data_IF_814339508014
#
_entry.id   IF_814339508014
#
_cell.length_a   1.000
_cell.length_b   1.000
_cell.length_c   1.000
_cell.angle_alpha   90.00
_cell.angle_beta   90.00
_cell.angle_gamma   90.00
#
_symmetry.space_group_name_H-M   'P 1'
#
loop_
_entity.id
_entity.type
_entity.pdbx_description
1 polymer ?
#
# COMPACT_ATOMS: atom_id res chain seq x y z
N UNK A 1 -11.07 -50.38 28.39
CA UNK A 1 -10.96 -48.50 28.63
C UNK A 1 -9.49 -47.61 29.26
N UNK A 2 -8.54 -47.83 28.74
CA UNK A 2 -7.29 -47.04 28.93
C UNK A 2 -7.72 -46.09 29.40
N UNK A 3 -7.29 -45.72 31.07
CA UNK A 3 -7.65 -44.80 31.79
C UNK A 3 -6.80 -43.36 31.36
N UNK A 4 -6.89 -42.48 32.29
CA UNK A 4 -5.71 -40.88 31.94
C UNK A 4 -4.41 -41.58 32.21
N UNK A 5 -3.72 -41.41 30.52
CA UNK A 5 -2.66 -42.15 30.69
C UNK A 5 -1.70 -40.66 31.13
N UNK A 6 -0.58 -40.84 31.57
CA UNK A 6 0.48 -39.72 31.52
C UNK A 6 0.63 -38.94 30.34
N UNK A 7 0.83 -39.69 29.39
CA UNK A 7 0.79 -38.78 28.34
C UNK A 7 -0.61 -37.86 27.54
N UNK A 8 -1.68 -38.85 27.83
CA UNK A 8 -2.95 -37.82 27.73
C UNK A 8 -3.37 -36.80 28.28
N UNK A 9 -2.76 -36.61 29.90
CA UNK A 9 -3.23 -36.22 31.03
C UNK A 9 -2.16 -35.08 30.51
N UNK A 10 -0.84 -35.18 30.19
CA UNK A 10 -0.24 -33.70 30.13
C UNK A 10 -0.55 -32.97 28.87
N UNK A 11 -0.77 -33.63 27.52
CA UNK A 11 -1.58 -33.35 26.25
C UNK A 11 -2.61 -32.57 26.64
N UNK A 12 -3.51 -32.87 27.49
CA UNK A 12 -4.88 -32.47 27.77
C UNK A 12 -4.33 -30.91 28.80
N UNK A 13 -3.18 -30.73 29.86
CA UNK A 13 -2.85 -29.83 30.93
C UNK A 13 -2.19 -28.51 29.70
N UNK A 14 -1.27 -29.49 28.81
CA UNK A 14 -0.87 -28.28 27.93
C UNK A 14 -1.67 -27.81 27.32
N UNK A 15 -2.56 -28.71 26.51
CA UNK A 15 -3.72 -27.52 26.01
C UNK A 15 -4.74 -26.74 26.77
N UNK A 16 -5.02 -27.18 28.02
CA UNK A 16 -5.89 -26.44 29.01
C UNK A 16 -5.10 -25.13 29.03
N UNK A 17 -3.75 -24.79 29.33
CA UNK A 17 -3.11 -23.68 29.63
C UNK A 17 -2.90 -22.73 27.88
N UNK A 18 -2.68 -23.25 26.88
CA UNK A 18 -2.60 -23.05 25.71
C UNK A 18 -3.81 -22.09 25.12
N UNK A 19 -4.77 -22.85 25.55
CA UNK A 19 -6.37 -21.75 25.71
C UNK A 19 -6.60 -21.08 26.45
N UNK A 20 -6.30 -20.83 27.71
CA UNK A 20 -6.21 -20.08 28.49
C UNK A 20 -5.97 -18.58 27.95
N UNK A 21 -4.07 -19.05 27.71
CA UNK A 21 -3.62 -17.97 26.68
C UNK A 21 -3.82 -17.32 25.33
N UNK A 22 -4.31 -18.52 24.53
CA UNK A 22 -5.50 -17.45 23.20
C UNK A 22 -6.70 -16.69 23.52
N UNK A 23 -7.25 -17.39 24.41
CA UNK A 23 -8.27 -16.44 25.26
C UNK A 23 -7.63 -15.02 25.92
N UNK A 24 -6.41 -15.01 26.56
CA UNK A 24 -6.51 -14.06 27.42
C UNK A 24 -5.70 -12.55 25.52
N UNK A 25 -4.97 -13.51 24.97
CA UNK A 25 -4.48 -12.35 23.71
C UNK A 25 -5.70 -11.85 22.87
N UNK A 26 -6.73 -12.74 22.89
CA UNK A 26 -8.16 -12.64 22.25
C UNK A 26 -8.98 -11.62 22.62
N UNK A 27 -8.46 -11.47 24.06
CA UNK A 27 -9.05 -10.42 25.17
C UNK A 27 -8.51 -9.26 25.15
N UNK A 28 -7.16 -9.21 24.32
CA UNK A 28 -6.42 -7.92 24.69
C UNK A 28 -6.98 -7.14 22.75
N UNK A 29 -6.99 -8.08 22.33
CA UNK A 29 -7.35 -7.47 20.23
C UNK A 29 -8.87 -6.53 20.47
N UNK A 30 -8.96 -5.60 20.83
CA UNK A 30 -10.30 -5.09 21.12
C UNK A 30 -10.73 -4.66 19.84
N UNK A 31 -9.51 -4.13 19.20
CA UNK A 31 -9.68 -2.73 18.20
C UNK A 31 -9.75 -3.20 16.58
N UNK A 32 -10.13 -4.20 15.68
CA UNK A 32 -10.12 -4.69 14.80
C UNK A 32 -11.15 -5.42 14.00
N UNK A 33 -12.46 -4.82 13.84
CA UNK A 33 -13.90 -4.97 13.83
C UNK A 33 -13.99 -6.32 12.75
N UNK A 34 -13.04 -5.60 11.36
CA UNK A 34 -13.21 -6.23 10.31
C UNK A 34 -12.52 -7.74 9.77
N UNK A 35 -11.76 -8.30 10.60
CA UNK A 35 -11.28 -9.60 10.57
C UNK A 35 -11.82 -10.44 11.99
N UNK A 36 -12.67 -9.82 12.75
CA UNK A 36 -12.55 -10.36 14.45
C UNK A 36 -13.50 -11.59 14.16
N UNK A 37 -14.02 -12.16 12.94
CA UNK A 37 -14.84 -13.29 12.67
C UNK A 37 -13.84 -14.33 12.42
N UNK A 38 -12.78 -14.02 11.70
CA UNK A 38 -11.61 -14.97 10.83
C UNK A 38 -10.98 -15.05 12.22
N UNK A 39 -10.43 -13.94 13.30
CA UNK A 39 -9.42 -14.57 14.09
C UNK A 39 -10.48 -15.65 14.86
N UNK A 40 -11.85 -14.98 15.24
CA UNK A 40 -12.62 -16.06 16.05
C UNK A 40 -12.74 -17.72 15.30
N UNK A 41 -12.65 -18.02 14.38
CA UNK A 41 -12.95 -18.97 13.41
C UNK A 41 -11.33 -19.66 13.99
N UNK A 42 -10.37 -19.09 13.42
CA UNK A 42 -9.16 -19.71 13.68
C UNK A 42 -8.76 -20.13 14.92
N UNK A 43 -8.67 -19.11 16.11
CA UNK A 43 -8.71 -19.96 17.50
C UNK A 43 -9.39 -20.74 17.87
N UNK A 44 -10.65 -20.81 17.30
CA UNK A 44 -12.00 -22.34 17.88
C UNK A 44 -11.19 -22.96 17.12
N UNK A 45 -10.52 -23.14 16.16
CA UNK A 45 -9.91 -24.70 15.43
C UNK A 45 -8.61 -24.92 16.16
N UNK A 46 -8.25 -23.80 16.47
CA UNK A 46 -6.58 -23.81 17.55
C UNK A 46 -7.35 -24.22 19.24
N UNK A 47 -8.15 -24.27 19.49
CA UNK A 47 -8.76 -24.77 20.73
C UNK A 47 -9.41 -26.28 20.27
N UNK A 48 -10.11 -26.50 19.16
CA UNK A 48 -10.57 -27.94 18.87
C UNK A 48 -9.29 -28.38 18.99
N UNK A 49 -8.14 -28.50 17.98
CA UNK A 49 -7.11 -29.33 18.26
C UNK A 49 -6.60 -29.58 19.50
N UNK A 50 -6.04 -28.35 20.28
CA UNK A 50 -5.56 -28.41 21.25
C UNK A 50 -6.36 -29.05 22.70
N UNK A 51 -7.09 -29.11 22.78
CA UNK A 51 -8.17 -30.04 23.46
C UNK A 51 -9.11 -30.75 23.43
N UNK A 52 -9.73 -30.49 22.36
CA UNK A 52 -10.59 -31.00 21.60
C UNK A 52 -10.17 -32.64 20.81
N UNK A 53 -8.84 -33.05 20.91
CA UNK A 53 -8.12 -33.94 20.78
C UNK A 53 -7.54 -34.86 22.18
N UNK A 54 -7.34 -34.40 22.64
CA UNK A 54 -6.24 -35.25 24.07
C UNK A 54 -8.00 -35.61 24.91
N UNK A 55 -9.02 -34.82 24.61
CA UNK A 55 -10.45 -35.21 25.25
C UNK A 55 -11.51 -36.31 24.37
N UNK A 56 -11.18 -36.60 22.74
CA UNK A 56 -11.83 -37.24 22.37
C UNK A 56 -11.08 -38.36 22.42
N UNK A 57 -9.77 -38.47 22.74
CA UNK A 57 -8.62 -39.71 22.98
C UNK A 57 -9.53 -40.15 24.14
N UNK A 58 -9.52 -39.64 25.29
CA UNK A 58 -9.93 -39.94 26.36
C UNK A 58 -11.15 -40.81 26.45
N UNK A 59 -12.27 -39.87 25.77
CA UNK A 59 -13.84 -40.55 25.70
C UNK A 59 -14.10 -41.63 24.03
N UNK A 60 -13.51 -40.69 23.72
CA UNK A 60 -13.88 -41.59 22.37
C UNK A 60 -13.44 -41.58 21.05
N UNK A 61 -11.95 -42.67 21.20
CA UNK A 61 -10.82 -42.68 20.51
C UNK A 61 -11.02 -42.77 18.98
N UNK A 62 -12.04 -43.31 18.51
CA UNK A 62 -12.19 -43.49 17.04
C UNK A 62 -12.39 -42.03 16.48
N UNK A 63 -12.95 -40.78 16.93
CA UNK A 63 -13.23 -39.53 16.49
C UNK A 63 -12.30 -38.73 16.91
N UNK A 64 -10.86 -39.51 17.09
CA UNK A 64 -9.64 -38.15 17.24
C UNK A 64 -9.08 -37.39 16.23
N UNK A 65 -9.03 -39.04 15.36
CA UNK A 65 -9.03 -38.06 13.59
C UNK A 65 -9.86 -37.46 12.68
N UNK A 66 -11.55 -37.12 13.18
CA UNK A 66 -12.51 -36.24 12.86
C UNK A 66 -11.95 -35.18 13.65
N UNK A 67 -12.11 -35.08 14.78
CA UNK A 67 -11.64 -34.08 15.36
C UNK A 67 -10.67 -33.16 15.11
N UNK A 68 -9.55 -33.64 14.94
CA UNK A 68 -8.06 -33.47 13.85
C UNK A 68 -8.49 -32.31 13.18
N UNK A 69 -9.24 -33.35 11.91
CA UNK A 69 -9.62 -32.90 10.51
C UNK A 69 -10.39 -31.48 10.69
N UNK A 70 -11.62 -31.88 11.80
CA UNK A 70 -12.24 -30.50 11.66
C UNK A 70 -11.68 -28.95 12.15
N UNK A 71 -11.07 -29.93 12.74
CA UNK A 71 -9.99 -28.29 13.96
C UNK A 71 -8.80 -27.66 12.48
N UNK A 72 -8.06 -28.60 11.75
CA UNK A 72 -7.60 -28.60 10.49
C UNK A 72 -8.55 -27.74 9.66
N UNK A 73 -9.95 -27.60 9.62
CA UNK A 73 -10.54 -26.91 8.06
C UNK A 73 -11.04 -25.40 8.80
N UNK A 74 -11.16 -26.12 10.35
CA UNK A 74 -11.45 -24.40 10.69
C UNK A 74 -10.65 -23.64 10.87
N UNK A 75 -8.78 -23.70 10.92
CA UNK A 75 -7.58 -23.13 11.28
C UNK A 75 -7.78 -22.47 9.47
N UNK A 76 -7.72 -23.52 8.54
CA UNK A 76 -7.51 -23.26 7.09
C UNK A 76 -8.65 -21.85 6.84
N UNK A 77 -10.07 -22.57 6.82
CA UNK A 77 -11.00 -21.00 6.79
C UNK A 77 -11.05 -20.13 7.39
N UNK A 78 -10.14 -19.98 8.78
CA UNK A 78 -10.16 -18.64 9.45
C UNK A 78 -9.21 -17.80 9.10
N UNK A 79 -8.00 -18.51 8.34
CA UNK A 79 -6.59 -17.75 7.78
C UNK A 79 -7.00 -17.51 6.41
N UNK A 80 -8.08 -18.04 5.80
CA UNK A 80 -8.10 -17.62 4.33
C UNK A 80 -8.49 -16.25 4.05
N UNK A 81 -9.30 -15.27 4.85
CA UNK A 81 -9.56 -13.90 4.27
C UNK A 81 -8.40 -13.28 4.94
N UNK A 82 -7.68 -13.41 6.34
CA UNK A 82 -6.71 -12.58 6.44
C UNK A 82 -5.48 -12.30 5.48
N UNK A 83 -5.17 -13.78 5.27
CA UNK A 83 -3.86 -13.79 4.36
C UNK A 83 -4.47 -13.47 3.15
N UNK A 84 -5.72 -13.78 2.73
CA UNK A 84 -5.49 -13.17 0.83
C UNK A 84 -5.92 -12.16 0.88
N UNK A 85 -6.79 -11.66 1.80
CA UNK A 85 -7.38 -9.84 1.36
C UNK A 85 -6.49 -8.92 1.84
N UNK A 86 -6.68 -7.65 1.04
CA UNK A 86 -6.12 -6.60 -0.22
C UNK A 86 -5.36 -5.73 1.03
N UNK A 87 -5.73 -5.66 2.36
CA UNK A 87 -5.17 -4.35 3.20
C UNK A 87 -4.08 -4.19 2.75
N UNK A 88 -3.09 -4.99 2.64
CA UNK A 88 -1.47 -4.87 1.67
C UNK A 88 -1.09 -4.32 0.63
N UNK A 89 -1.95 -4.46 -0.44
CA UNK A 89 -2.52 -4.05 -1.74
C UNK A 89 -2.67 -2.10 -1.71
N UNK A 90 -3.51 -2.00 -0.65
CA UNK A 90 -3.53 -0.60 -0.59
C UNK A 90 -2.41 0.28 0.30
N UNK A 91 -2.01 -0.14 1.04
CA UNK A 91 -0.27 0.45 2.04
C UNK A 91 0.56 0.45 0.81
N UNK A 92 1.12 -0.16 -0.18
CA UNK A 92 1.61 -0.30 -0.84
C UNK A 92 1.31 0.54 -2.07
N UNK A 93 0.35 0.94 -2.78
CA UNK A 93 -0.73 1.77 -3.44
C UNK A 93 -0.27 3.49 -2.66
N UNK A 94 -0.34 3.25 -1.74
CA UNK A 94 0.02 4.64 -0.70
C UNK A 94 1.28 5.23 -0.60
N UNK A 95 2.04 3.99 -0.07
CA UNK A 95 3.44 4.14 0.26
C UNK A 95 4.45 4.61 -1.45
N UNK A 96 3.45 4.37 -2.23
CA UNK A 96 4.00 4.26 -3.79
C UNK A 96 3.68 6.03 -4.21
N UNK A 97 2.57 6.32 -3.75
CA UNK A 97 1.70 7.51 -3.96
C UNK A 97 2.18 8.73 -3.04
N UNK A 98 3.32 8.27 -2.33
CA UNK A 98 3.81 9.36 -1.21
C UNK A 98 4.89 9.73 -1.84
N UNK A 99 5.58 8.86 -2.64
CA UNK A 99 6.89 9.33 -3.58
C UNK A 99 6.69 9.19 -4.98
N UNK A 100 6.02 10.14 -5.80
CA UNK A 100 5.52 9.84 -7.07
C UNK A 100 6.35 10.11 -8.07
N UNK A 101 7.46 10.77 -7.13
CA UNK A 101 8.70 11.11 -8.04
C UNK A 101 9.66 9.35 -8.55
N UNK A 102 9.65 8.44 -7.72
CA UNK A 102 9.84 7.19 -8.04
C UNK A 102 9.11 6.77 -9.10
N UNK A 103 7.63 6.89 -9.31
CA UNK A 103 7.01 6.30 -10.38
C UNK A 103 7.20 6.34 -11.54
N UNK A 104 7.44 8.05 -11.20
CA UNK A 104 7.85 8.70 -13.33
C UNK A 104 8.93 8.40 -13.71
N UNK A 105 9.05 8.35 -15.20
CA UNK A 105 10.00 7.87 -16.05
C UNK A 105 10.66 8.96 -16.66
N UNK A 106 11.80 10.09 -15.70
CA UNK A 106 12.16 10.83 -16.08
C UNK A 106 12.85 10.82 -17.93
N UNK A 107 12.67 12.50 -18.23
CA UNK A 107 13.38 11.91 -19.71
C UNK A 107 15.25 11.96 -19.39
N UNK A 108 15.78 11.41 -20.13
CA UNK A 108 17.57 11.11 -19.55
C UNK A 108 18.31 12.45 -19.87
N UNK A 109 17.48 13.29 -20.03
CA UNK A 109 18.10 15.26 -19.58
C UNK A 109 17.66 15.69 -18.62
N UNK A 110 16.76 15.04 -17.90
CA UNK A 110 16.57 15.11 -16.68
C UNK A 110 17.09 14.58 -15.19
N UNK A 111 17.31 16.00 -14.19
CA UNK A 111 18.14 15.43 -13.14
C UNK A 111 16.76 15.35 -12.13
N UNK A 112 16.69 14.50 -10.56
CA UNK A 112 16.53 14.78 -9.61
C UNK A 112 16.31 15.86 -8.92
N UNK A 113 16.83 16.77 -9.89
CA UNK A 113 16.35 18.67 -8.78
C UNK A 113 15.29 18.63 -9.70
N UNK A 114 15.25 18.34 -11.01
CA UNK A 114 14.11 19.14 -11.87
C UNK A 114 12.86 18.29 -10.94
N UNK A 115 12.99 17.31 -10.43
CA UNK A 115 11.27 16.93 -10.14
C UNK A 115 10.98 17.27 -8.99
N UNK A 116 12.21 17.69 -8.21
CA UNK A 116 12.30 18.80 -6.87
C UNK A 116 11.41 19.98 -7.39
N UNK A 117 12.38 20.62 -8.38
CA UNK A 117 11.65 21.94 -9.12
C UNK A 117 10.17 22.17 -9.78
N UNK A 118 9.82 20.79 -10.46
CA UNK A 118 8.40 20.55 -10.80
C UNK A 118 7.69 20.28 -9.67
N UNK A 119 7.85 19.50 -8.76
CA UNK A 119 7.10 20.22 -7.46
C UNK A 119 6.60 21.18 -6.82
N UNK A 120 7.91 21.92 -6.76
CA UNK A 120 7.50 23.26 -6.27
C UNK A 120 6.57 24.25 -7.09
N UNK A 121 6.60 23.66 -8.46
CA UNK A 121 5.62 25.36 -9.04
C UNK A 121 4.01 24.16 -8.81
N UNK A 122 3.99 23.08 -8.99
CA UNK A 122 2.65 22.13 -9.18
C UNK A 122 2.12 22.36 -7.63
N UNK A 123 2.97 22.52 -6.77
CA UNK A 123 2.51 22.86 -4.91
C UNK A 123 1.65 23.82 -4.44
N UNK A 124 2.36 24.89 -5.46
CA UNK A 124 1.68 26.57 -5.26
C UNK A 124 1.02 26.36 -6.33
N UNK A 125 0.89 26.28 -7.40
CA UNK A 125 -0.20 26.61 -8.21
C UNK A 125 -0.15 28.02 -8.82
N UNK A 126 1.44 28.52 -8.86
CA UNK A 126 1.50 30.47 -9.14
C UNK A 126 2.90 30.47 -9.57
N UNK A 127 3.05 31.55 -10.65
CA UNK A 127 4.20 31.52 -11.01
C UNK A 127 5.41 32.47 -10.39
N UNK A 128 6.40 32.02 -10.29
CA UNK A 128 7.60 31.86 -9.59
C UNK A 128 8.44 32.38 -10.36
N UNK A 129 9.92 32.77 -9.03
CA UNK A 129 10.68 33.23 -9.94
C UNK A 129 11.73 32.31 -8.83
N UNK A 130 13.05 32.39 -9.45
CA UNK A 130 14.46 31.41 -9.20
C UNK A 130 14.74 31.12 -7.84
N UNK A 131 14.75 32.57 -7.14
CA UNK A 131 14.72 32.91 -5.37
C UNK A 131 13.44 31.86 -5.05
N UNK A 132 12.79 32.03 -5.18
CA UNK A 132 11.17 31.86 -4.88
C UNK A 132 11.81 29.89 -4.54
N UNK A 133 11.93 29.73 -6.04
CA UNK A 133 12.09 28.18 -6.19
C UNK A 133 13.29 27.41 -5.42
N UNK A 134 14.48 27.89 -5.55
CA UNK A 134 15.41 27.66 -4.76
C UNK A 134 15.44 27.99 -3.46
N UNK A 135 14.77 28.39 -2.52
CA UNK A 135 13.98 28.67 -1.25
C UNK A 135 13.60 27.85 -1.20
N UNK A 136 12.57 27.31 -1.57
CA UNK A 136 11.84 26.05 -1.55
C UNK A 136 12.17 24.46 -2.00
N UNK A 137 12.70 24.68 -2.72
CA UNK A 137 13.30 23.63 -3.06
C UNK A 137 14.69 22.60 -2.31
N UNK A 138 15.19 23.63 -1.72
CA UNK A 138 16.70 23.17 -0.70
C UNK A 138 18.07 23.87 -1.75
N UNK A 139 17.77 24.27 -3.03
CA UNK A 139 19.34 24.41 -4.01
C UNK A 139 19.29 25.53 -4.52
N UNK A 140 20.59 25.54 -4.55
CA UNK A 140 21.25 27.34 -5.14
C UNK A 140 20.49 28.12 -5.90
N UNK A 141 20.69 29.26 -5.82
CA UNK A 141 19.44 29.99 -7.09
C UNK A 141 20.30 29.69 -8.46
N UNK A 142 21.84 29.46 -8.60
CA UNK A 142 22.66 29.55 -9.41
C UNK A 142 22.06 27.82 -10.44
N UNK A 143 21.81 26.46 -9.80
CA UNK A 143 21.52 25.33 -10.23
C UNK A 143 20.27 25.32 -10.36
N UNK A 144 19.35 26.15 -9.79
CA UNK A 144 17.80 26.22 -10.05
C UNK A 144 17.71 27.23 -10.98
N UNK A 145 18.35 28.48 -11.81
CA UNK A 145 18.30 29.10 -13.00
C UNK A 145 18.50 27.92 -14.21
N UNK A 146 19.89 27.14 -14.13
CA UNK A 146 20.06 26.26 -14.73
C UNK A 146 19.33 25.13 -15.21
N UNK A 147 18.63 25.09 -14.42
CA UNK A 147 17.32 23.97 -14.42
C UNK A 147 16.07 24.60 -15.08
N UNK A 148 15.54 26.17 -14.63
CA UNK A 148 14.55 26.22 -15.32
C UNK A 148 15.01 26.65 -16.63
N UNK A 149 15.79 27.47 -17.12
CA UNK A 149 16.26 26.96 -18.72
C UNK A 149 16.04 25.84 -19.10
N UNK A 150 16.69 24.35 -18.75
CA UNK A 150 15.97 22.96 -19.36
C UNK A 150 14.79 22.97 -19.59
N UNK A 151 14.26 23.19 -18.28
CA UNK A 151 12.83 22.89 -18.27
C UNK A 151 12.00 23.39 -19.29
N UNK A 152 12.29 24.57 -19.41
CA UNK A 152 11.54 25.74 -20.27
C UNK A 152 11.93 25.50 -22.04
N UNK A 153 12.82 25.06 -21.91
CA UNK A 153 13.65 24.38 -23.26
C UNK A 153 12.66 23.25 -23.65
N UNK A 154 12.36 22.45 -23.09
CA UNK A 154 11.43 21.19 -23.44
C UNK A 154 10.30 21.13 -22.62
N UNK A 155 9.54 22.70 -22.47
CA UNK A 155 8.10 22.52 -22.55
C UNK A 155 7.23 22.30 -21.30
N UNK A 156 7.87 21.69 -20.17
CA UNK A 156 7.38 21.47 -18.94
C UNK A 156 7.38 22.79 -18.20
N UNK A 157 7.94 23.99 -18.32
CA UNK A 157 7.50 25.10 -17.75
C UNK A 157 7.63 25.85 -18.86
N UNK A 158 6.84 27.54 -18.69
CA UNK A 158 7.10 28.31 -19.67
C UNK A 158 7.24 29.87 -18.83
N UNK A 159 8.18 30.57 -19.47
CA UNK A 159 8.59 31.80 -19.33
C UNK A 159 7.63 33.07 -19.21
N UNK A 160 6.29 33.17 -18.73
CA UNK A 160 5.46 34.39 -18.62
C UNK A 160 6.10 35.56 -18.62
N UNK A 161 7.15 35.79 -17.69
CA UNK A 161 8.12 37.22 -18.03
C UNK A 161 9.47 37.27 -17.55
N UNK A 162 10.06 38.12 -17.36
CA UNK A 162 11.54 38.20 -17.30
C UNK A 162 11.53 37.51 -15.91
N UNK A 163 12.32 36.12 -16.00
CA UNK A 163 12.86 35.94 -14.28
C UNK A 163 11.93 35.24 -13.56
N UNK A 164 10.22 34.87 -14.56
CA UNK A 164 9.06 34.06 -13.82
C UNK A 164 8.85 33.02 -14.45
N UNK A 165 8.44 32.13 -13.99
CA UNK A 165 8.17 30.88 -14.94
C UNK A 165 6.95 30.23 -14.18
N UNK A 166 6.24 29.49 -15.09
CA UNK A 166 5.44 28.68 -14.50
C UNK A 166 4.93 27.21 -14.92
N UNK A 167 4.06 26.32 -14.75
CA UNK A 167 3.97 25.66 -14.65
C UNK A 167 2.91 25.15 -16.27
N UNK A 168 3.28 24.33 -17.33
CA UNK A 168 2.50 23.67 -18.02
C UNK A 168 1.43 22.45 -18.12
N UNK A 169 0.97 22.94 -18.72
CA UNK A 169 -0.27 21.59 -19.35
C UNK A 169 0.82 19.94 -18.96
N UNK A 170 1.73 19.88 -20.26
CA UNK A 170 2.25 19.11 -20.11
C UNK A 170 3.53 19.01 -18.84
N UNK A 171 4.01 19.84 -18.12
CA UNK A 171 4.49 20.16 -16.44
C UNK A 171 3.11 19.33 -15.72
N UNK A 172 2.30 19.55 -15.86
CA UNK A 172 1.29 18.89 -14.90
C UNK A 172 0.62 17.41 -15.61
N UNK A 173 1.04 17.05 -16.73
CA UNK A 173 0.78 15.84 -16.90
C UNK A 173 2.12 14.84 -16.84
N UNK A 174 2.64 15.58 -16.84
CA UNK A 174 4.47 14.91 -16.47
C UNK A 174 4.48 14.33 -15.16
N UNK A 175 3.89 15.17 -14.53
CA UNK A 175 3.56 14.93 -12.64
C UNK A 175 2.62 14.14 -12.43
N UNK A 176 1.60 14.04 -13.07
CA UNK A 176 0.78 12.88 -12.84
C UNK A 176 1.05 11.63 -13.13
N UNK A 177 2.62 11.50 -14.28
CA UNK A 177 2.54 9.90 -14.57
C UNK A 177 1.69 9.69 -16.39
N UNK A 178 0.87 10.81 -16.96
CA UNK A 178 0.44 10.50 -17.44
C UNK A 178 1.49 9.95 -18.86
N UNK A 179 0.76 9.26 -20.39
CA UNK A 179 1.59 8.83 -21.03
C UNK A 179 2.19 10.51 -21.87
N UNK A 180 3.58 10.58 -22.45
CA UNK A 180 4.02 11.50 -22.84
C UNK A 180 3.80 11.62 -24.75
N UNK A 181 2.36 10.64 -25.14
CA UNK A 181 2.09 10.58 -25.95
C UNK A 181 0.56 10.68 -26.04
N UNK A 182 -0.18 11.15 -24.72
CA UNK A 182 -1.38 11.72 -24.46
C UNK A 182 -1.59 12.70 -25.77
N UNK A 183 -2.67 12.74 -26.51
CA UNK A 183 -2.75 14.23 -27.58
C UNK A 183 -3.52 15.32 -26.42
N UNK A 184 -2.19 16.26 -26.61
CA UNK A 184 -2.40 17.82 -26.21
C UNK A 184 -3.92 18.41 -26.67
N UNK A 185 -4.91 18.59 -26.27
CA UNK A 185 -6.18 19.36 -26.40
C UNK A 185 -6.10 20.14 -27.68
N UNK A 186 -4.76 20.85 -28.05
CA UNK A 186 -4.46 22.09 -28.64
C UNK A 186 -4.56 21.74 -30.07
N UNK A 187 -4.50 20.07 -30.34
CA UNK A 187 -4.40 19.83 -32.00
C UNK A 187 -5.88 19.96 -32.70
N UNK A 188 -7.03 20.21 -31.57
CA UNK A 188 -8.56 19.72 -32.46
C UNK A 188 -8.77 21.18 -33.37
N UNK A 189 -8.33 22.48 -32.81
CA UNK A 189 -8.60 23.48 -33.87
C UNK A 189 -7.92 23.27 -35.29
N UNK A 190 -7.44 22.85 -36.06
CA UNK A 190 -6.78 22.73 -37.30
C UNK A 190 -7.63 22.01 -38.18
N UNK A 191 -8.70 21.52 -38.21
CA UNK A 191 -9.37 21.06 -39.53
C UNK A 191 -9.61 22.53 -40.55
N UNK A 192 -8.90 21.88 -41.87
CA UNK A 192 -8.94 22.93 -42.64
C UNK A 192 -10.79 22.86 -42.71
N UNK A 193 -11.26 24.10 -43.08
CA UNK A 193 -13.14 24.34 -43.56
C UNK A 193 -13.04 23.74 -44.65
N UNK A 194 -13.35 23.04 -44.95
CA UNK A 194 -13.98 22.84 -46.17
C UNK A 194 -14.73 23.50 -46.96
N UNK A 195 -14.52 24.16 -48.37
CA UNK A 195 -15.54 25.19 -48.43
C UNK A 195 -16.84 24.25 -49.15
N UNK A 196 -18.21 25.26 -49.06
CA UNK A 196 -19.48 24.37 -49.42
C UNK A 196 -19.35 24.85 -50.74
#
# INVERSE_FOLDING_TARGET
>A
MDGLTPFVGYNLAIGIVVTCELLYFYSLEASVTAYRRFVLVTVAGLMLAVIGGPVAELIAPPLVHWVHGTAALLVILGLYDPVTNEVRRTEWARTLLSEPSRIRRPAEWMTPMDDEILAVFHSADLVLTPSVVAFNAGFSRKEVNRRLLALDEHGLLEKVERGKYQLTRRGERYLRGEPRDAPTGDEVDNEPSVPR
#
